data_IF_576366908154
#
_entry.id   IF_576366908154
#
_cell.length_a   1.000
_cell.length_b   1.000
_cell.length_c   1.000
_cell.angle_alpha   90.00
_cell.angle_beta   90.00
_cell.angle_gamma   90.00
#
_symmetry.space_group_name_H-M   'P 1'
#
loop_
_entity.id
_entity.type
_entity.pdbx_description
1 polymer ?
#
# COMPACT_ATOMS: atom_id res chain seq x y z
N UNK A 1 14.39 -17.08 1.42
CA UNK A 1 14.66 -16.04 1.77
C UNK A 1 13.52 -14.57 1.63
N UNK A 2 13.56 -14.61 0.52
CA UNK A 2 12.79 -13.67 -0.29
C UNK A 2 11.51 -13.41 0.42
N UNK A 3 10.93 -14.65 0.72
CA UNK A 3 9.38 -14.12 1.34
C UNK A 3 9.62 -13.79 3.17
N UNK A 4 10.98 -13.88 3.73
CA UNK A 4 10.75 -13.16 5.26
C UNK A 4 10.85 -11.59 5.17
N UNK A 5 11.46 -11.29 4.50
CA UNK A 5 12.15 -9.94 3.82
C UNK A 5 10.32 -9.15 3.66
N UNK A 6 9.76 -9.82 2.68
CA UNK A 6 8.19 -8.76 2.57
C UNK A 6 7.44 -8.88 3.32
N UNK A 7 7.67 -10.33 4.26
CA UNK A 7 6.69 -10.27 6.09
C UNK A 7 6.94 -9.40 6.73
N UNK A 8 8.13 -9.06 6.87
CA UNK A 8 8.56 -7.81 7.64
C UNK A 8 8.58 -6.91 7.58
N UNK A 9 8.52 -6.44 5.88
CA UNK A 9 8.06 -5.48 5.80
C UNK A 9 6.69 -4.83 5.51
N UNK A 10 5.89 -6.01 5.26
CA UNK A 10 4.29 -5.91 5.59
C UNK A 10 4.09 -5.26 6.86
N UNK A 11 4.77 -6.06 7.69
CA UNK A 11 4.67 -6.16 8.97
C UNK A 11 4.66 -4.71 9.22
N UNK A 12 5.86 -4.95 9.26
CA UNK A 12 5.95 -2.53 9.52
C UNK A 12 5.38 -1.70 8.89
N UNK A 13 5.19 -2.12 7.79
CA UNK A 13 3.88 -1.17 6.31
C UNK A 13 2.46 -1.63 7.39
N UNK A 14 1.94 -2.32 7.97
CA UNK A 14 0.76 -2.51 8.39
C UNK A 14 0.60 -1.57 9.94
N UNK A 15 1.97 -1.42 10.21
CA UNK A 15 1.68 -0.20 11.67
C UNK A 15 1.50 1.30 11.02
N UNK A 16 1.69 1.45 9.65
CA UNK A 16 1.99 3.03 9.73
C UNK A 16 0.40 3.56 9.50
N UNK A 17 0.09 3.98 10.57
CA UNK A 17 -1.25 4.37 10.89
C UNK A 17 -1.39 6.02 10.58
N UNK A 18 -0.68 6.98 10.72
CA UNK A 18 0.04 7.80 10.70
C UNK A 18 1.08 7.89 9.98
N UNK A 19 1.73 8.97 9.25
CA UNK A 19 2.52 9.03 8.50
C UNK A 19 4.12 9.39 9.40
N UNK A 20 4.26 8.73 10.26
CA UNK A 20 5.12 9.11 11.33
C UNK A 20 6.67 8.94 10.74
N UNK A 21 7.30 9.77 10.68
CA UNK A 21 8.79 10.31 10.00
C UNK A 21 9.48 9.18 10.41
N UNK A 22 9.49 8.52 11.78
CA UNK A 22 10.45 7.32 12.06
C UNK A 22 10.25 5.98 11.64
N UNK A 23 8.62 5.86 11.14
CA UNK A 23 8.93 4.68 10.47
C UNK A 23 8.52 4.75 9.04
N UNK A 24 8.83 5.82 8.43
CA UNK A 24 8.89 5.90 7.27
C UNK A 24 10.54 5.54 6.66
N UNK A 25 11.24 6.15 7.78
CA UNK A 25 12.35 6.28 7.59
C UNK A 25 12.94 4.58 7.82
N UNK A 26 12.61 4.12 8.82
CA UNK A 26 13.19 2.87 8.98
C UNK A 26 12.04 1.97 7.93
N UNK A 27 11.59 2.03 7.22
CA UNK A 27 11.09 1.15 5.90
C UNK A 27 11.96 1.52 5.02
N UNK A 28 12.49 2.76 4.48
CA UNK A 28 13.40 3.62 3.66
C UNK A 28 14.90 2.77 4.20
N UNK A 29 14.99 2.89 5.46
CA UNK A 29 16.06 2.07 5.84
C UNK A 29 16.08 0.63 5.04
N UNK A 30 15.59 -0.30 5.45
CA UNK A 30 15.07 -1.82 5.33
C UNK A 30 14.93 -1.75 4.20
N UNK A 31 14.52 -1.18 2.97
CA UNK A 31 14.37 -1.04 1.80
C UNK A 31 16.17 -0.96 0.96
N UNK A 32 16.83 -0.02 1.48
CA UNK A 32 18.38 0.10 1.02
C UNK A 32 19.05 -0.75 1.74
N UNK A 33 18.72 -1.48 2.71
CA UNK A 33 19.49 -2.94 3.47
C UNK A 33 18.71 -4.00 2.45
N UNK A 34 18.06 -3.93 1.97
CA UNK A 34 17.72 -5.41 0.89
C UNK A 34 17.25 -4.92 -0.38
N UNK A 35 17.66 -4.39 -0.89
CA UNK A 35 17.60 -3.62 -2.76
C UNK A 35 17.36 -5.55 -3.44
N UNK A 36 18.29 -6.05 -3.04
CA UNK A 36 18.12 -7.41 -3.87
C UNK A 36 16.49 -7.70 -3.74
N UNK A 37 15.55 -7.14 -2.75
CA UNK A 37 14.26 -7.88 -3.07
C UNK A 37 13.71 -6.80 -3.40
N UNK A 38 14.25 -5.95 -4.03
CA UNK A 38 13.23 -4.62 -4.48
C UNK A 38 11.72 -4.86 -4.83
N UNK A 39 11.34 -5.61 -5.85
CA UNK A 39 10.32 -6.47 -6.52
C UNK A 39 9.24 -6.26 -5.71
N UNK A 40 10.14 -7.00 -4.55
CA UNK A 40 9.14 -7.85 -3.40
C UNK A 40 8.34 -6.92 -2.65
N UNK A 41 9.45 -5.95 -2.21
CA UNK A 41 8.77 -4.42 -1.34
C UNK A 41 8.07 -3.43 -2.33
N UNK A 42 8.36 -3.47 -3.57
CA UNK A 42 7.34 -2.19 -4.10
C UNK A 42 5.98 -3.08 -4.10
N UNK A 43 6.19 -4.69 -4.50
CA UNK A 43 5.00 -5.09 -4.44
C UNK A 43 3.74 -5.18 -2.98
N UNK A 44 4.52 -5.48 -2.29
CA UNK A 44 3.84 -5.58 -0.69
C UNK A 44 3.54 -3.86 -0.40
N UNK A 45 4.01 -3.15 -0.99
CA UNK A 45 3.77 -1.44 -0.70
C UNK A 45 2.20 -1.09 -1.57
N UNK A 46 2.48 -1.70 -2.59
CA UNK A 46 1.36 -1.71 -3.68
C UNK A 46 -0.13 -2.41 -3.49
N UNK A 47 0.56 -3.83 -2.65
CA UNK A 47 -0.63 -4.31 -2.06
C UNK A 47 -1.20 -3.44 -0.95
N UNK A 48 -1.06 -3.33 -0.04
CA UNK A 48 -1.14 -2.29 1.01
C UNK A 48 -1.86 -0.65 0.51
N UNK A 49 -1.30 -0.33 -0.51
CA UNK A 49 -2.21 0.90 -0.62
C UNK A 49 -3.47 0.59 -1.14
N UNK A 50 -3.55 -0.79 -2.13
CA UNK A 50 -4.50 -1.34 -3.07
C UNK A 50 -6.00 -1.59 -1.62
N UNK A 51 -5.37 -2.28 -0.84
CA UNK A 51 -5.86 -2.77 0.12
C UNK A 51 -6.38 -1.46 1.27
N UNK A 52 -5.85 -0.29 1.06
CA UNK A 52 -6.45 0.49 2.57
C UNK A 52 -7.53 1.36 1.47
N UNK A 53 -6.90 1.53 -0.34
CA UNK A 53 -8.09 2.50 -1.02
C UNK A 53 -9.49 1.44 -0.86
N UNK A 54 -8.94 -0.09 -0.96
CA UNK A 54 -10.82 -0.48 -1.07
C UNK A 54 -11.57 -0.54 0.39
N UNK A 55 -10.48 -0.45 1.53
CA UNK A 55 -11.19 -0.40 2.54
C UNK A 55 -11.88 1.38 2.33
N UNK A 56 -11.24 2.23 2.40
CA UNK A 56 -12.18 3.37 2.08
C UNK A 56 -13.20 4.10 0.73
N UNK A 57 -13.19 3.06 0.37
CA UNK A 57 -13.77 3.02 -0.94
C UNK A 57 -14.98 2.29 -0.25
N UNK A 58 -15.11 0.97 0.37
CA UNK A 58 -16.23 0.37 0.80
C UNK A 58 -17.12 0.96 1.78
N UNK A 59 -16.22 1.80 3.15
CA UNK A 59 -16.48 2.37 4.06
C UNK A 59 -17.22 3.83 3.52
N UNK A 60 -16.67 4.28 2.42
CA UNK A 60 -17.70 5.59 1.77
C UNK A 60 -18.57 5.24 1.11
N UNK A 61 -18.69 4.21 0.28
CA UNK A 61 -20.12 3.21 -0.29
C UNK A 61 -21.20 3.19 0.45
N UNK A 62 -20.61 2.48 1.71
CA UNK A 62 -21.35 1.97 2.52
C UNK A 62 -22.15 3.51 3.99
N UNK A 63 -21.79 4.44 3.74
CA UNK A 63 -22.35 5.98 4.58
C UNK A 63 -23.04 6.74 3.46
N UNK A 64 -22.78 6.42 2.18
CA UNK A 64 -23.83 6.96 1.35
C UNK A 64 -23.75 8.22 1.32
N UNK A 65 -22.74 8.51 0.62
CA UNK A 65 -22.33 9.76 -0.02
C UNK A 65 -22.64 10.35 -1.58
N UNK A 66 -24.09 11.13 -1.53
CA UNK A 66 -23.90 11.45 -3.49
C UNK A 66 -23.60 12.07 -3.95
N UNK A 67 -22.39 11.99 -4.63
CA UNK A 67 -21.88 12.98 -5.48
C UNK A 67 -20.90 13.07 -6.29
N UNK A 68 -20.39 11.23 -6.14
CA UNK A 68 -19.21 11.25 -6.99
C UNK A 68 -19.42 10.05 -8.18
N UNK A 69 -20.02 10.51 -8.70
CA UNK A 69 -20.25 9.53 -9.96
C UNK A 69 -18.96 9.33 -10.35
N UNK A 70 -17.94 8.31 -9.87
CA UNK A 70 -16.76 7.87 -10.68
C UNK A 70 -17.00 7.01 -11.31
N UNK A 71 -16.77 7.83 -12.44
CA UNK A 71 -16.69 7.10 -14.25
C UNK A 71 -15.78 5.71 -14.04
N UNK A 72 -15.85 4.61 -13.25
CA UNK A 72 -15.08 3.37 -13.36
C UNK A 72 -15.29 2.80 -15.02
N UNK A 73 -15.39 3.40 -16.13
CA UNK A 73 -15.53 3.26 -17.07
C UNK A 73 -14.36 3.72 -18.22
N UNK A 74 -13.33 2.65 -18.72
CA UNK A 74 -12.62 2.66 -19.90
C UNK A 74 -11.68 3.53 -20.18
N UNK A 75 -10.39 3.15 -19.57
CA UNK A 75 -9.48 3.25 -20.08
C UNK A 75 -8.04 2.17 -19.75
N UNK A 76 -8.26 1.02 -19.91
CA UNK A 76 -7.24 0.02 -19.38
C UNK A 76 -5.99 0.25 -19.49
N UNK A 77 -5.49 0.55 -18.34
CA UNK A 77 -4.06 0.81 -17.48
C UNK A 77 -3.74 0.82 -16.38
N UNK A 78 -4.75 0.70 -15.05
CA UNK A 78 -3.56 1.21 -13.62
C UNK A 78 -2.26 0.02 -13.71
N UNK A 79 -1.29 0.77 -14.54
CA UNK A 79 -0.16 0.59 -13.91
C UNK A 79 0.09 0.84 -12.93
N UNK A 80 0.12 -0.05 -12.08
CA UNK A 80 1.61 0.08 -11.08
C UNK A 80 2.58 -0.42 -10.94
#
# INVERSE_FOLDING_TARGET
>A
MSSEVADSYLSSLSDLKMSSRPQISMLTMLAEDHEQYAADIVRVIEEQIKKIFYFYLQHWMATGHPSLKVKVELAGGFVF
#
